data_IF_795342620640
#
_entry.id   IF_795342620640
#
_cell.length_a   1.000
_cell.length_b   1.000
_cell.length_c   1.000
_cell.angle_alpha   90.00
_cell.angle_beta   90.00
_cell.angle_gamma   90.00
#
_symmetry.space_group_name_H-M   'P 1'
#
loop_
_entity.id
_entity.type
_entity.pdbx_description
1 polymer ?
#
# COMPACT_ATOMS: atom_id res chain seq x y z
N UNK A 1 -13.36 0.59 20.20
CA UNK A 1 -13.62 0.69 18.79
C UNK A 1 -12.31 -0.50 18.25
N UNK A 2 -12.81 -1.48 17.61
CA UNK A 2 -12.22 -2.77 16.98
C UNK A 2 -11.04 -1.90 16.22
N UNK A 3 -10.17 -2.44 15.98
CA UNK A 3 -8.92 -2.35 14.65
C UNK A 3 -8.94 -3.53 13.89
N UNK A 4 -8.54 -2.71 12.95
CA UNK A 4 -8.85 -3.81 11.76
C UNK A 4 -7.19 -4.08 11.04
N UNK A 5 -6.43 -4.99 10.84
CA UNK A 5 -5.54 -5.07 10.09
C UNK A 5 -6.36 -5.62 8.28
N UNK A 6 -5.99 -4.39 7.07
CA UNK A 6 -6.11 -4.36 6.15
C UNK A 6 -5.15 -4.41 5.58
N UNK A 7 -4.76 -5.25 4.37
CA UNK A 7 -3.74 -5.93 3.47
C UNK A 7 -4.54 -4.65 2.21
N UNK A 8 -4.26 -4.22 1.36
CA UNK A 8 -4.14 -3.27 0.44
C UNK A 8 -3.45 -3.24 -0.36
N UNK A 9 -3.63 -3.31 -2.24
CA UNK A 9 -2.75 -3.18 -3.10
C UNK A 9 -3.20 -2.10 -3.87
N UNK A 10 -1.85 -1.19 -4.05
CA UNK A 10 -1.90 0.06 -4.51
C UNK A 10 -0.75 -0.24 -5.53
N UNK A 11 0.15 0.51 -5.77
CA UNK A 11 1.36 0.40 -6.48
C UNK A 11 2.51 -0.53 -5.32
N UNK A 12 1.84 -0.50 -4.68
CA UNK A 12 2.79 -1.66 -3.28
C UNK A 12 1.57 -2.34 -2.69
N UNK A 13 2.30 -3.70 -2.19
CA UNK A 13 1.56 -4.15 -0.76
C UNK A 13 1.46 -3.42 0.15
N UNK A 14 0.14 -3.20 1.15
CA UNK A 14 0.09 -2.09 2.21
C UNK A 14 -0.88 -2.56 2.88
N UNK A 15 -0.02 -2.72 4.31
CA UNK A 15 -0.64 -3.34 5.16
C UNK A 15 -0.55 -2.29 6.15
N UNK A 16 -2.54 -1.81 6.36
CA UNK A 16 -2.74 -0.79 7.28
C UNK A 16 -2.77 -1.57 9.06
N UNK A 17 -3.25 -0.84 9.93
CA UNK A 17 -4.17 -0.70 10.79
C UNK A 17 -4.96 0.70 11.12
N UNK A 18 -6.14 0.26 11.22
CA UNK A 18 -7.39 1.05 11.13
C UNK A 18 -8.18 0.97 12.05
N UNK A 19 -8.45 1.89 13.24
CA UNK A 19 -9.86 2.04 14.06
C UNK A 19 -11.14 2.41 13.54
N UNK A 20 -12.13 1.53 13.55
CA UNK A 20 -13.45 1.81 12.78
C UNK A 20 -14.04 1.40 13.58
N UNK A 21 -15.66 1.60 13.45
CA UNK A 21 -17.18 0.89 14.18
C UNK A 21 -17.32 -0.05 13.34
N UNK A 22 -16.99 -0.60 12.43
CA UNK A 22 -17.41 -1.69 11.18
C UNK A 22 -16.27 -1.80 10.29
N UNK A 23 -16.08 -3.09 9.43
CA UNK A 23 -15.20 -3.78 8.39
C UNK A 23 -15.22 -2.43 7.47
N UNK A 24 -16.60 -2.17 7.37
CA UNK A 24 -16.78 -1.38 6.10
C UNK A 24 -16.28 -0.09 6.32
N UNK A 25 -16.32 0.67 7.23
CA UNK A 25 -16.16 1.59 7.57
C UNK A 25 -14.57 1.96 7.70
N UNK A 26 -13.86 0.58 7.85
CA UNK A 26 -12.44 0.50 8.45
C UNK A 26 -11.63 0.48 7.00
N UNK A 27 -12.53 -0.13 5.78
CA UNK A 27 -12.26 -0.42 4.54
C UNK A 27 -12.25 1.13 3.92
N UNK A 28 -12.97 2.24 4.01
CA UNK A 28 -13.27 3.20 3.76
C UNK A 28 -12.74 4.56 4.04
N UNK A 29 -12.06 3.82 5.14
CA UNK A 29 -10.73 4.44 6.41
C UNK A 29 -9.27 4.19 5.84
N UNK A 30 -9.09 3.17 4.98
CA UNK A 30 -7.65 2.92 4.58
C UNK A 30 -7.47 3.74 3.87
N UNK A 31 -6.43 3.87 3.60
CA UNK A 31 -5.03 4.95 3.38
C UNK A 31 -5.67 6.98 3.42
N UNK A 32 -6.14 7.05 4.95
CA UNK A 32 -6.32 8.08 5.39
C UNK A 32 -5.41 8.29 6.41
N UNK A 33 -4.65 9.31 6.68
CA UNK A 33 -3.59 9.55 7.38
C UNK A 33 -4.26 9.86 9.37
N UNK A 34 -5.76 10.32 8.96
CA UNK A 34 -6.30 10.61 10.33
C UNK A 34 -6.94 9.29 11.16
N UNK A 35 -7.04 8.40 10.29
CA UNK A 35 -7.77 6.81 10.51
C UNK A 35 -7.33 5.55 10.22
N UNK A 36 -6.04 5.78 9.70
CA UNK A 36 -5.12 4.53 9.51
C UNK A 36 -3.68 4.95 9.68
N UNK A 37 -3.28 3.86 9.68
CA UNK A 37 -1.36 3.35 10.04
C UNK A 37 -1.16 2.16 9.63
N UNK A 38 0.06 2.95 8.60
CA UNK A 38 0.54 1.74 7.43
C UNK A 38 1.70 1.65 8.46
N UNK A 39 1.73 0.21 8.56
CA UNK A 39 3.02 -1.29 9.30
C UNK A 39 3.80 -1.88 8.58
N UNK A 40 3.26 -1.82 7.66
CA UNK A 40 4.29 -2.76 6.41
C UNK A 40 4.23 -1.85 5.01
N UNK A 41 4.97 -1.88 4.09
CA UNK A 41 4.96 -1.81 2.90
C UNK A 41 6.26 -2.66 1.91
N UNK A 42 5.42 -3.06 0.71
CA UNK A 42 6.62 -4.38 0.06
C UNK A 42 6.21 -3.50 -1.57
N UNK A 43 7.02 -3.28 -2.02
CA UNK A 43 7.18 -2.40 -3.11
C UNK A 43 7.07 -3.76 -3.92
N UNK A 44 6.44 -4.31 -4.98
CA UNK A 44 5.91 -5.10 -5.86
C UNK A 44 6.74 -5.02 -6.76
N UNK A 45 7.60 -6.43 -7.08
CA UNK A 45 8.14 -6.25 -8.30
C UNK A 45 7.74 -5.81 -9.53
N UNK A 46 6.28 -6.13 -9.32
CA UNK A 46 5.71 -5.34 -10.56
C UNK A 46 5.73 -3.86 -10.74
N UNK A 47 6.78 -3.61 -10.89
CA UNK A 47 7.10 -2.25 -11.72
C UNK A 47 7.05 -2.42 -13.67
N UNK A 48 5.89 -3.68 -13.35
CA UNK A 48 5.75 -4.26 -14.75
C UNK A 48 4.30 -3.98 -15.64
N UNK A 49 3.71 -3.26 -14.88
CA UNK A 49 2.35 -3.10 -15.39
C UNK A 49 2.33 -1.65 -16.23
N UNK A 50 2.69 -0.30 -15.78
CA UNK A 50 3.02 0.93 -16.35
C UNK A 50 4.42 1.22 -17.19
N UNK A 51 5.60 0.52 -17.18
CA UNK A 51 6.57 0.17 -17.85
C UNK A 51 6.64 -1.28 -18.84
N UNK A 52 6.07 -1.92 -18.41
CA UNK A 52 6.46 -3.34 -19.06
C UNK A 52 8.10 -4.24 -18.61
N UNK A 53 8.50 -3.49 -17.40
CA UNK A 53 9.57 -3.96 -16.85
C UNK A 53 9.96 -3.92 -15.87
N UNK A 54 10.74 -5.19 -15.35
CA UNK A 54 11.33 -5.55 -13.71
C UNK A 54 12.26 -4.79 -12.98
N UNK A 55 12.03 -4.27 -11.90
CA UNK A 55 13.50 -3.52 -11.42
C UNK A 55 14.85 -4.02 -11.32
N UNK A 56 14.79 -5.76 -11.52
CA UNK A 56 16.28 -6.13 -11.65
C UNK A 56 16.38 -5.85 -13.25
N UNK A 57 15.64 -5.58 -14.32
CA UNK A 57 16.20 -5.21 -15.48
C UNK A 57 15.75 -3.63 -15.19
N UNK A 58 15.13 -2.78 -14.99
CA UNK A 58 15.50 -1.40 -14.60
C UNK A 58 16.81 -1.08 -14.28
N UNK A 59 17.28 -2.16 -13.35
CA UNK A 59 18.61 -1.63 -12.50
C UNK A 59 20.23 -2.37 -13.41
N UNK A 60 19.55 -3.60 -14.54
CA UNK A 60 20.56 -3.73 -15.27
C UNK A 60 20.31 -2.66 -16.43
N UNK A 61 19.37 -1.86 -17.07
CA UNK A 61 19.75 -1.01 -17.65
C UNK A 61 20.26 0.50 -17.06
N UNK A 62 21.05 0.34 -15.85
CA UNK A 62 21.18 1.91 -15.43
C UNK A 62 20.13 2.66 -14.68
N UNK A 63 19.00 2.19 -14.66
CA UNK A 63 18.00 3.09 -14.05
C UNK A 63 17.93 3.34 -12.42
N UNK A 64 17.50 4.36 -12.24
CA UNK A 64 17.95 4.65 -10.54
C UNK A 64 16.85 4.44 -10.04
N UNK A 65 16.16 2.73 -9.67
CA UNK A 65 15.44 2.04 -9.02
C UNK A 65 15.43 2.95 -7.60
N UNK A 66 16.38 3.33 -7.00
CA UNK A 66 16.71 3.61 -5.18
C UNK A 66 15.97 5.26 -5.73
N UNK A 67 16.24 6.45 -6.52
CA UNK A 67 15.01 7.90 -6.67
C UNK A 67 13.85 6.97 -7.61
N UNK A 68 13.53 5.84 -7.86
CA UNK A 68 11.88 5.69 -8.26
C UNK A 68 11.39 5.46 -7.07
N UNK A 69 11.80 4.07 -5.83
CA UNK A 69 11.23 3.94 -4.75
C UNK A 69 10.98 5.07 -4.22
N UNK A 70 11.99 6.13 -4.09
CA UNK A 70 12.05 7.14 -2.98
C UNK A 70 11.13 8.14 -3.67
N UNK A 71 11.04 8.73 -4.97
CA UNK A 71 10.16 9.70 -5.75
C UNK A 71 9.01 8.86 -5.07
N UNK A 72 8.43 7.47 -5.46
CA UNK A 72 7.22 7.28 -5.10
C UNK A 72 6.46 7.53 -3.64
N UNK A 73 6.36 8.21 -3.41
CA UNK A 73 5.82 9.34 -2.13
C UNK A 73 4.80 8.63 -1.65
N UNK A 74 4.98 8.23 -0.50
CA UNK A 74 3.98 7.85 1.01
C UNK A 74 2.37 8.41 0.46
N UNK A 75 2.74 9.90 0.05
CA UNK A 75 1.27 10.63 -0.29
C UNK A 75 0.79 10.55 -1.28
N UNK A 76 1.14 9.96 -1.93
CA UNK A 76 0.53 9.43 -3.46
C UNK A 76 -0.21 8.05 -3.46
N UNK A 77 0.31 6.94 -2.87
CA UNK A 77 0.18 5.82 -2.67
C UNK A 77 -1.22 6.01 -1.91
N UNK A 78 -1.37 7.12 -0.97
CA UNK A 78 -2.74 7.03 -0.01
C UNK A 78 -4.27 7.66 -0.82
N UNK A 79 -4.12 7.70 -2.07
CA UNK A 79 -5.04 8.39 -2.77
C UNK A 79 -5.42 7.34 -3.98
N UNK A 80 -4.80 6.33 -4.09
CA UNK A 80 -4.83 5.03 -5.08
C UNK A 80 -5.14 3.58 -4.34
N UNK A 81 -6.04 3.59 -3.67
CA UNK A 81 -6.28 1.88 -3.27
C UNK A 81 -6.70 1.32 -4.67
N UNK A 82 -6.23 0.11 -5.19
CA UNK A 82 -6.58 -0.78 -6.67
C UNK A 82 -7.70 -1.81 -5.93
N UNK A 83 -7.11 -2.66 -5.04
CA UNK A 83 -7.68 -3.64 -4.36
C UNK A 83 -7.84 -3.40 -2.63
N UNK A 84 -8.55 -4.51 -2.18
CA UNK A 84 -8.49 -4.93 -0.51
C UNK A 84 -8.34 -6.35 -0.84
N UNK A 85 -6.87 -7.25 -0.55
CA UNK A 85 -6.58 -8.21 -0.56
C UNK A 85 -7.39 -8.55 0.53
N UNK A 86 -7.58 -8.43 1.91
CA UNK A 86 -7.43 -8.96 3.31
C UNK A 86 -7.87 -7.87 4.14
N UNK A 87 -9.00 -8.30 5.40
CA UNK A 87 -9.56 -7.55 6.35
C UNK A 87 -9.59 -8.46 7.77
N UNK A 88 -9.30 -8.30 8.43
CA UNK A 88 -8.72 -9.04 9.66
C UNK A 88 -8.88 -8.15 11.01
N UNK A 89 -9.77 -8.90 12.38
CA UNK A 89 -10.19 -8.33 13.66
C UNK A 89 -8.87 -8.33 14.21
N UNK A 90 -7.86 -7.41 14.62
CA UNK A 90 -7.04 -7.57 15.67
C UNK A 90 -6.88 -7.48 17.29
N UNK A 91 -8.06 -6.41 17.04
CA UNK A 91 -8.99 -5.79 18.76
C UNK A 91 -9.69 -5.85 18.76
N UNK A 92 -10.83 -6.20 20.23
CA UNK A 92 -12.03 -5.59 19.84
C UNK A 92 -12.31 -4.22 20.83
#
# INVERSE_FOLDING_TARGET
>A
MPTYKINAFQLARCTYLVEADCPEDAIGCVGSKEHSTLIHQEILDEFVDEYGMSFEQAKTLGIDVERIRSEYNFDANFEHIEAIESIEVVKE
#
